data_IF_628893306722
#
_entry.id   IF_628893306722
#
_cell.length_a   1.000
_cell.length_b   1.000
_cell.length_c   1.000
_cell.angle_alpha   90.00
_cell.angle_beta   90.00
_cell.angle_gamma   90.00
#
_symmetry.space_group_name_H-M   'P 1'
#
loop_
_entity.id
_entity.type
_entity.pdbx_description
1 polymer ?
#
# COMPACT_ATOMS: atom_id res chain seq x y z
N UNK A 1 -4.88 4.39 8.90
CA UNK A 1 -3.55 3.80 8.33
C UNK A 1 -2.48 3.83 8.45
N UNK A 2 -2.30 5.03 9.46
CA UNK A 2 -1.65 5.50 10.06
C UNK A 2 -0.93 5.05 11.72
N UNK A 3 -2.13 5.13 12.29
CA UNK A 3 -2.35 5.29 14.11
C UNK A 3 -1.92 3.48 14.60
N UNK A 4 -2.33 2.38 13.63
CA UNK A 4 -2.13 1.18 14.36
C UNK A 4 -1.17 0.30 12.73
N UNK A 5 -0.61 -1.16 13.51
CA UNK A 5 0.04 -1.84 12.57
C UNK A 5 -1.46 -2.32 12.04
N UNK A 6 -0.77 -3.00 10.67
CA UNK A 6 -1.64 -3.13 9.67
C UNK A 6 -2.72 -4.99 10.15
N UNK A 7 -3.84 -4.99 10.26
CA UNK A 7 -4.40 -6.05 10.91
C UNK A 7 -5.82 -6.00 10.10
N UNK A 8 -6.25 -7.08 10.18
CA UNK A 8 -7.75 -7.28 9.05
C UNK A 8 -8.94 -7.46 10.16
N UNK A 9 -8.70 -6.93 11.42
CA UNK A 9 -9.55 -7.71 12.93
C UNK A 9 -10.40 -5.82 12.73
N UNK A 10 -9.95 -4.80 11.92
CA UNK A 10 -10.49 -3.76 12.81
C UNK A 10 -11.93 -3.67 11.86
N UNK A 11 -12.43 -3.30 13.23
CA UNK A 11 -14.22 -2.92 12.38
C UNK A 11 -14.84 -1.42 13.41
N UNK A 12 -16.08 -1.31 13.43
CA UNK A 12 -16.73 -0.33 13.92
C UNK A 12 -17.65 -0.93 15.17
N UNK A 13 -17.96 -2.31 15.69
CA UNK A 13 -18.94 -2.96 16.54
C UNK A 13 -18.98 -1.89 17.48
N UNK A 14 -17.78 -1.31 18.42
CA UNK A 14 -18.18 -0.82 19.16
C UNK A 14 -18.58 0.86 19.18
N UNK A 15 -18.83 0.98 17.76
CA UNK A 15 -19.36 2.50 17.56
C UNK A 15 -20.92 2.16 17.15
N UNK A 16 -20.87 1.24 16.44
CA UNK A 16 -22.70 0.71 16.27
C UNK A 16 -23.12 0.34 17.57
N UNK A 17 -22.70 -0.38 18.24
CA UNK A 17 -23.89 -0.66 19.71
C UNK A 17 -23.83 0.87 20.69
N UNK A 18 -23.16 1.65 20.56
CA UNK A 18 -24.12 3.10 20.69
C UNK A 18 -25.19 3.41 20.34
N UNK A 19 -26.30 2.83 19.43
CA UNK A 19 -26.86 3.68 18.64
C UNK A 19 -28.02 2.53 18.68
N UNK A 20 -28.97 2.97 18.41
CA UNK A 20 -30.42 1.95 18.22
C UNK A 20 -30.84 2.04 16.87
N UNK A 21 -30.48 3.27 16.02
CA UNK A 21 -30.62 3.16 14.48
C UNK A 21 -29.58 2.92 13.89
N UNK A 22 -29.85 2.45 12.47
CA UNK A 22 -29.14 2.01 11.17
C UNK A 22 -28.19 2.70 10.97
N UNK A 23 -26.67 2.47 11.00
CA UNK A 23 -25.32 3.26 11.03
C UNK A 23 -24.84 3.14 9.62
N UNK A 24 -24.60 4.35 9.02
CA UNK A 24 -24.21 4.60 7.55
C UNK A 24 -23.04 5.29 7.89
N UNK A 25 -22.40 5.06 6.45
CA UNK A 25 -21.14 6.03 6.76
C UNK A 25 -21.54 7.13 5.89
N UNK A 26 -20.59 8.22 5.88
CA UNK A 26 -20.41 9.50 4.75
C UNK A 26 -19.26 9.47 4.27
N UNK A 27 -19.33 9.71 2.89
CA UNK A 27 -17.91 10.15 2.17
C UNK A 27 -16.87 8.92 2.21
N UNK A 28 -17.14 7.44 1.98
CA UNK A 28 -15.93 7.06 2.49
C UNK A 28 -15.22 6.37 0.60
N UNK A 29 -13.81 5.70 1.39
CA UNK A 29 -13.02 5.73 0.09
C UNK A 29 -12.31 7.08 -0.57
N UNK A 30 -11.64 8.36 -0.03
CA UNK A 30 -11.56 9.37 -0.30
C UNK A 30 -10.37 9.30 -0.72
N UNK A 31 -9.08 8.24 -0.33
CA UNK A 31 -7.99 8.33 -0.93
C UNK A 31 -7.14 8.40 -2.31
N UNK A 32 -6.29 9.36 -2.45
CA UNK A 32 -6.32 10.01 -4.03
C UNK A 32 -5.36 9.11 -4.30
N UNK A 33 -5.31 9.05 -5.51
CA UNK A 33 -3.79 8.48 -6.54
C UNK A 33 -3.45 10.40 -6.83
N UNK A 34 -1.99 9.61 -7.38
CA UNK A 34 -1.43 10.71 -8.51
C UNK A 34 -2.06 11.41 -9.35
N UNK A 35 -2.04 12.59 -9.88
CA UNK A 35 -2.79 12.75 -11.21
C UNK A 35 -2.26 12.18 -12.39
N UNK A 36 -3.08 12.02 -13.59
CA UNK A 36 -2.73 11.60 -14.76
C UNK A 36 -2.86 12.76 -15.31
N UNK A 37 -1.55 13.41 -16.03
CA UNK A 37 -1.47 14.41 -16.74
C UNK A 37 -1.73 14.42 -18.39
N UNK A 38 -2.10 12.96 -18.49
CA UNK A 38 -2.56 12.61 -19.80
C UNK A 38 -4.72 12.77 -20.09
N UNK A 39 -4.89 13.29 -19.00
CA UNK A 39 -6.48 13.68 -18.93
C UNK A 39 -6.68 15.23 -19.53
N UNK A 40 -5.47 15.91 -19.43
CA UNK A 40 -5.47 17.50 -20.09
C UNK A 40 -5.65 17.70 -21.53
N UNK A 41 -5.62 16.62 -22.84
CA UNK A 41 -5.88 16.39 -23.70
C UNK A 41 -7.59 16.30 -24.39
N UNK A 42 -8.24 15.57 -23.35
CA UNK A 42 -9.25 15.29 -22.88
C UNK A 42 -10.19 16.65 -22.88
N UNK A 43 -10.08 17.88 -22.27
CA UNK A 43 -10.72 19.33 -22.37
C UNK A 43 -10.53 19.76 -23.60
N UNK A 44 -11.79 19.24 -24.07
CA UNK A 44 -11.81 20.48 -25.71
C UNK A 44 -12.93 20.67 -25.80
N UNK A 45 -13.14 21.21 -24.42
CA UNK A 45 -14.51 22.38 -24.38
C UNK A 45 -14.13 23.48 -23.59
N UNK A 46 -15.49 24.35 -23.06
CA UNK A 46 -14.79 25.55 -22.47
C UNK A 46 -14.11 25.63 -21.43
N UNK A 47 -14.32 24.44 -20.90
CA UNK A 47 -13.69 23.83 -19.20
C UNK A 47 -11.89 23.47 -19.99
N UNK A 48 -11.06 24.30 -19.20
CA UNK A 48 -9.74 23.92 -19.17
C UNK A 48 -9.29 23.66 -17.90
N UNK A 49 -7.92 22.39 -17.74
CA UNK A 49 -7.83 21.67 -16.84
C UNK A 49 -6.51 22.60 -16.41
N UNK A 50 -6.73 23.98 -16.10
CA UNK A 50 -5.51 24.74 -15.45
C UNK A 50 -4.59 24.28 -14.53
N UNK A 51 -5.22 23.60 -13.51
CA UNK A 51 -5.06 23.19 -12.26
C UNK A 51 -3.75 21.84 -12.70
N UNK A 52 -4.41 21.14 -13.70
CA UNK A 52 -3.41 20.35 -14.35
C UNK A 52 -2.03 20.49 -14.72
N UNK A 53 -2.80 21.53 -15.20
CA UNK A 53 -1.08 22.19 -16.15
C UNK A 53 -0.08 22.74 -15.41
N UNK A 54 -0.45 23.18 -14.36
CA UNK A 54 0.25 24.19 -13.25
C UNK A 54 0.94 22.64 -12.16
N UNK A 55 0.49 21.74 -11.64
CA UNK A 55 1.02 20.62 -11.57
C UNK A 55 1.61 20.31 -12.13
N UNK A 56 1.81 19.60 -13.88
CA UNK A 56 2.27 19.23 -14.72
C UNK A 56 3.75 19.63 -14.74
N UNK A 57 3.43 21.51 -14.65
CA UNK A 57 4.77 22.47 -14.64
C UNK A 57 5.82 22.56 -13.62
N UNK A 58 5.00 22.45 -12.55
CA UNK A 58 5.66 22.25 -11.08
C UNK A 58 6.47 20.82 -11.36
N UNK A 59 5.65 19.70 -11.85
CA UNK A 59 6.51 18.25 -11.67
C UNK A 59 7.46 18.49 -12.54
N UNK A 60 7.63 19.33 -13.56
CA UNK A 60 8.56 19.80 -14.72
C UNK A 60 9.88 20.66 -13.88
N UNK A 61 9.51 21.12 -13.03
CA UNK A 61 10.58 22.56 -12.72
C UNK A 61 10.92 21.69 -11.23
N UNK A 62 10.75 20.47 -10.94
CA UNK A 62 11.36 19.41 -9.59
C UNK A 62 11.95 18.35 -10.53
N UNK A 63 12.15 18.34 -11.86
CA UNK A 63 13.13 17.50 -12.74
C UNK A 63 12.32 16.19 -12.21
N UNK A 64 11.22 15.80 -12.20
CA UNK A 64 10.67 14.23 -12.14
C UNK A 64 9.41 14.10 -13.04
N UNK A 65 9.26 14.89 -14.13
CA UNK A 65 8.02 14.93 -15.39
C UNK A 65 7.93 13.54 -15.71
N UNK A 66 9.42 12.73 -16.23
CA UNK A 66 9.37 11.91 -16.87
C UNK A 66 8.47 10.95 -15.95
N UNK A 67 8.60 10.75 -14.43
CA UNK A 67 8.37 9.72 -13.20
C UNK A 67 6.32 10.17 -13.32
N UNK A 68 5.96 10.58 -13.34
CA UNK A 68 4.39 11.58 -13.55
C UNK A 68 3.39 10.29 -13.43
N UNK A 69 3.72 9.12 -14.73
CA UNK A 69 3.05 8.00 -15.21
C UNK A 69 3.12 7.09 -14.07
N UNK A 70 4.15 6.74 -13.62
CA UNK A 70 5.00 5.49 -12.94
C UNK A 70 3.96 6.18 -11.43
N UNK A 71 4.44 7.72 -10.92
CA UNK A 71 3.70 8.17 -9.70
C UNK A 71 1.98 7.73 -9.88
N UNK A 72 1.18 8.03 -10.88
CA UNK A 72 -0.20 7.93 -10.58
C UNK A 72 -0.13 6.14 -10.74
N UNK A 73 0.26 5.55 -11.38
CA UNK A 73 -0.11 3.78 -10.86
C UNK A 73 0.71 3.12 -9.82
N UNK A 74 1.75 3.43 -9.35
CA UNK A 74 2.05 3.16 -8.02
C UNK A 74 0.76 3.81 -6.54
N UNK A 75 0.41 4.96 -6.83
CA UNK A 75 0.04 5.92 -6.06
C UNK A 75 -1.44 5.19 -6.12
N UNK A 76 -1.85 5.09 -7.02
CA UNK A 76 -3.79 4.63 -7.70
C UNK A 76 -3.41 2.93 -7.07
N UNK A 77 -2.47 2.31 -7.59
CA UNK A 77 -2.56 0.82 -6.53
C UNK A 77 -2.29 0.64 -5.07
N UNK A 78 -2.02 2.06 -4.60
CA UNK A 78 -1.83 2.01 -2.94
C UNK A 78 -3.08 2.40 -2.76
N UNK A 79 -4.03 3.24 -3.46
CA UNK A 79 -5.41 3.91 -2.96
C UNK A 79 -6.17 2.90 -3.04
N UNK A 80 -6.24 2.40 -3.84
CA UNK A 80 -6.97 0.72 -4.45
C UNK A 80 -7.15 -0.59 -3.04
N UNK A 81 -5.41 -0.63 -2.68
CA UNK A 81 -5.61 -1.71 -1.52
C UNK A 81 -6.03 -0.53 -0.36
N UNK A 82 -5.99 0.65 -0.05
CA UNK A 82 -6.65 1.46 1.14
C UNK A 82 -8.14 1.26 1.15
N UNK A 83 -8.92 1.64 -0.12
CA UNK A 83 -10.20 1.25 -0.20
C UNK A 83 -10.77 0.03 0.04
N UNK A 84 -9.92 -1.33 -0.27
CA UNK A 84 -10.43 -2.44 -0.29
C UNK A 84 -10.45 -2.83 1.44
N UNK A 85 -9.27 -2.50 2.26
CA UNK A 85 -9.28 -2.74 3.59
C UNK A 85 -10.45 -1.46 4.21
N UNK A 86 -10.95 -0.63 3.60
CA UNK A 86 -11.73 0.63 4.31
C UNK A 86 -13.17 -0.14 4.33
N UNK A 87 -12.83 -0.51 3.11
CA UNK A 87 -14.91 -1.38 3.12
C UNK A 87 -14.84 -2.44 3.47
N UNK A 88 -13.71 -3.44 3.38
CA UNK A 88 -14.00 -4.63 4.54
C UNK A 88 -13.95 -4.64 5.77
N UNK A 89 -13.49 -3.22 6.69
CA UNK A 89 -13.67 -2.71 7.47
C UNK A 89 -15.44 -2.83 8.02
N UNK A 90 -16.34 -2.12 7.44
CA UNK A 90 -17.77 -1.59 7.40
C UNK A 90 -18.31 -2.95 6.96
N UNK A 91 -17.37 -3.98 6.17
CA UNK A 91 -18.33 -5.51 5.57
C UNK A 91 -17.74 -6.05 7.04
N UNK A 92 -17.46 -6.35 8.10
CA UNK A 92 -16.89 -7.04 9.04
C UNK A 92 -17.65 -6.45 10.09
N UNK A 93 -18.56 -5.15 10.31
CA UNK A 93 -18.82 -4.50 11.53
C UNK A 93 -20.29 -4.66 11.01
N UNK A 94 -21.07 -5.92 12.42
CA UNK A 94 -22.44 -6.53 12.43
C UNK A 94 -23.17 -5.43 12.95
N UNK A 95 -24.09 -5.09 11.96
CA UNK A 95 -25.61 -4.22 12.68
C UNK A 95 -24.93 -3.13 11.35
N UNK A 96 -24.01 -3.36 10.55
CA UNK A 96 -23.78 -1.93 9.81
C UNK A 96 -24.87 -1.67 8.86
N UNK A 97 -25.62 -0.34 9.21
CA UNK A 97 -26.34 -0.86 7.39
C UNK A 97 -25.98 0.15 6.21
N UNK A 98 -24.55 0.35 6.09
CA UNK A 98 -24.63 0.94 4.44
C UNK A 98 -23.34 1.98 4.90
N UNK A 99 -22.92 2.61 3.28
CA UNK A 99 -22.11 3.43 3.01
C UNK A 99 -22.02 4.03 1.81
N UNK A 100 -21.75 5.24 1.89
CA UNK A 100 -21.54 6.27 0.50
C UNK A 100 -20.03 6.11 0.47
N UNK A 101 -19.98 6.03 -1.01
CA UNK A 101 -18.45 6.21 -1.30
C UNK A 101 -18.51 7.81 -2.00
N UNK A 102 -17.55 8.42 -1.55
CA UNK A 102 -17.16 9.41 -2.56
C UNK A 102 -15.70 9.30 -3.26
N UNK A 103 -14.98 9.17 -4.20
CA UNK A 103 -16.78 8.53 -5.36
C UNK A 103 -16.49 8.02 -6.15
N UNK A 104 -17.25 7.25 -7.08
CA UNK A 104 -16.32 6.35 -8.45
C UNK A 104 -15.27 7.32 -9.50
N UNK A 105 -15.78 8.20 -9.31
CA UNK A 105 -14.89 9.55 -10.57
C UNK A 105 -14.36 10.15 -9.79
N UNK A 106 -13.27 10.87 -10.55
CA UNK A 106 -12.38 11.95 -9.88
C UNK A 106 -13.40 13.32 -9.71
N UNK A 107 -12.74 14.04 -8.59
CA UNK A 107 -13.95 15.30 -8.44
C UNK A 107 -12.93 16.33 -9.12
N UNK A 108 -13.24 17.12 -10.02
CA UNK A 108 -12.57 18.14 -10.82
C UNK A 108 -12.20 19.48 -10.29
N UNK A 109 -13.38 20.13 -9.18
CA UNK A 109 -13.81 20.70 -8.55
C UNK A 109 -12.92 20.41 -7.22
N UNK A 110 -13.09 22.38 -6.90
CA UNK A 110 -12.77 22.14 -5.54
C UNK A 110 -10.98 21.79 -5.03
N UNK A 111 -9.96 22.17 -6.00
CA UNK A 111 -9.19 21.97 -6.16
C UNK A 111 -8.32 20.31 -6.20
N UNK A 112 -8.98 19.82 -6.85
CA UNK A 112 -8.75 18.38 -7.50
C UNK A 112 -8.69 17.13 -6.36
N UNK A 113 -9.62 16.17 -6.65
CA UNK A 113 -9.60 15.25 -5.54
C UNK A 113 -9.88 13.94 -6.41
N UNK A 114 -8.42 13.47 -6.37
CA UNK A 114 -8.40 12.32 -7.66
C UNK A 114 -8.38 10.86 -6.88
N UNK A 115 -9.46 10.72 -6.39
CA UNK A 115 -10.16 9.87 -5.62
C UNK A 115 -10.86 8.88 -6.41
N UNK A 116 -11.22 8.91 -7.46
CA UNK A 116 -12.02 7.55 -8.17
C UNK A 116 -11.33 6.58 -8.91
N UNK A 117 -11.84 5.44 -9.27
CA UNK A 117 -11.69 4.32 -9.98
C UNK A 117 -11.59 4.80 -11.23
N UNK A 118 -12.02 5.90 -11.68
CA UNK A 118 -12.34 6.11 -13.18
C UNK A 118 -11.90 7.75 -12.88
N UNK A 119 -11.56 8.25 -14.41
CA UNK A 119 -11.46 9.67 -14.33
C UNK A 119 -12.53 10.41 -14.37
N UNK A 120 -12.40 12.03 -14.58
CA UNK A 120 -13.41 12.93 -14.68
C UNK A 120 -14.21 12.39 -16.22
N UNK A 121 -14.01 11.91 -17.26
CA UNK A 121 -14.51 11.25 -17.96
C UNK A 121 -15.73 10.39 -17.81
N UNK A 122 -15.03 9.67 -17.40
CA UNK A 122 -15.82 8.03 -16.33
C UNK A 122 -14.54 7.15 -17.38
N UNK A 123 -13.82 7.60 -17.76
CA UNK A 123 -13.32 6.62 -18.42
C UNK A 123 -11.62 5.39 -17.53
N UNK A 124 -12.00 4.26 -17.09
CA UNK A 124 -11.02 3.75 -16.45
C UNK A 124 -9.52 3.68 -16.22
N UNK A 125 -9.02 4.36 -15.05
CA UNK A 125 -7.98 4.24 -14.77
C UNK A 125 -7.09 2.39 -14.65
N UNK A 126 -5.75 3.08 -15.08
CA UNK A 126 -4.93 1.62 -15.60
C UNK A 126 -4.40 1.02 -14.75
N UNK A 127 -4.90 1.44 -13.37
CA UNK A 127 -4.34 0.42 -12.36
C UNK A 127 -5.65 -0.41 -11.44
N UNK A 128 -6.65 -0.45 -11.97
CA UNK A 128 -7.69 -1.15 -11.34
C UNK A 128 -8.52 -1.30 -12.05
N UNK A 129 -8.74 -2.64 -12.59
CA UNK A 129 -10.19 -2.94 -13.22
C UNK A 129 -11.19 -3.69 -12.88
N UNK A 130 -12.47 -3.56 -13.48
CA UNK A 130 -14.00 -3.35 -12.95
C UNK A 130 -13.73 -4.66 -12.33
N UNK A 131 -13.23 -5.95 -13.18
CA UNK A 131 -13.16 -7.35 -11.64
C UNK A 131 -12.87 -6.95 -10.28
N UNK A 132 -11.60 -6.87 -10.29
CA UNK A 132 -11.03 -6.03 -8.97
C UNK A 132 -11.86 -5.13 -8.06
N UNK A 133 -12.38 -4.41 -8.84
CA UNK A 133 -13.13 -3.41 -8.07
C UNK A 133 -14.54 -4.08 -7.78
N UNK A 134 -15.22 -4.69 -8.18
CA UNK A 134 -16.45 -5.34 -7.98
C UNK A 134 -16.10 -6.94 -6.68
N UNK A 135 -14.93 -7.01 -6.78
CA UNK A 135 -14.80 -8.25 -5.98
C UNK A 135 -14.38 -6.88 -3.86
N UNK A 136 -14.12 -5.78 -4.30
CA UNK A 136 -14.04 -5.10 -3.10
C UNK A 136 -14.88 -4.42 -2.65
N UNK A 137 -16.28 -4.52 -3.57
CA UNK A 137 -17.60 -4.26 -3.28
C UNK A 137 -19.00 -5.37 -3.63
N UNK A 138 -19.00 -6.65 -3.54
CA UNK A 138 -19.54 -7.42 -3.72
C UNK A 138 -20.77 -7.26 -2.32
N UNK A 139 -21.92 -7.81 -2.82
CA UNK A 139 -23.17 -8.04 -1.92
C UNK A 139 -23.23 -9.43 -1.54
N UNK A 140 -22.33 -10.28 -1.65
CA UNK A 140 -21.89 -11.51 -1.53
C UNK A 140 -20.08 -11.45 -0.81
N UNK A 141 -19.94 -11.34 -0.19
CA UNK A 141 -17.94 -10.84 -0.24
C UNK A 141 -17.09 -11.83 1.35
N UNK A 142 -16.60 -12.77 0.89
CA UNK A 142 -15.65 -13.41 1.98
C UNK A 142 -14.72 -12.52 2.65
N UNK A 143 -14.23 -12.59 3.61
CA UNK A 143 -13.68 -11.80 4.73
C UNK A 143 -12.49 -12.22 5.90
N UNK A 144 -11.44 -11.62 6.02
CA UNK A 144 -10.62 -12.55 6.73
C UNK A 144 -10.41 -11.31 8.11
N UNK A 145 -10.18 -12.40 9.42
CA UNK A 145 -9.57 -11.51 10.61
C UNK A 145 -8.45 -11.91 10.88
N UNK A 146 -7.16 -10.87 10.45
CA UNK A 146 -5.58 -11.69 11.31
C UNK A 146 -5.22 -10.61 11.88
N UNK A 147 -4.43 -11.08 12.36
CA UNK A 147 -3.66 -10.30 13.42
C UNK A 147 -2.44 -9.13 12.72
N UNK A 148 -1.89 -9.93 12.02
CA UNK A 148 -0.83 -9.13 10.86
C UNK A 148 -1.15 -9.88 9.30
N UNK A 149 -0.10 -9.18 8.73
CA UNK A 149 0.28 -9.67 6.91
C UNK A 149 1.20 -9.92 6.50
N UNK A 150 2.23 -10.05 7.62
CA UNK A 150 3.84 -9.94 7.95
C UNK A 150 4.20 -11.10 8.81
N UNK A 151 4.49 -11.84 8.70
CA UNK A 151 4.72 -13.41 9.10
C UNK A 151 6.29 -14.34 8.75
N UNK A 152 7.03 -14.44 10.45
CA UNK A 152 7.86 -15.25 10.40
C UNK A 152 7.74 -16.78 9.91
N UNK A 153 9.06 -17.31 8.95
CA UNK A 153 8.97 -18.98 8.80
C UNK A 153 8.53 -19.61 10.01
N UNK A 154 9.23 -19.21 11.44
CA UNK A 154 8.71 -20.51 12.29
C UNK A 154 7.34 -19.96 13.18
N UNK A 155 6.37 -19.41 12.36
CA UNK A 155 5.13 -19.38 12.91
C UNK A 155 3.89 -20.01 12.16
N UNK A 156 2.28 -19.82 12.73
CA UNK A 156 1.81 -20.37 12.15
C UNK A 156 1.13 -19.24 11.65
N UNK A 157 0.14 -18.99 10.47
CA UNK A 157 -0.68 -18.01 9.96
C UNK A 157 -2.32 -18.17 11.16
N UNK A 158 -2.51 -17.49 11.44
CA UNK A 158 -4.04 -17.95 11.87
C UNK A 158 -5.02 -16.51 11.39
N UNK A 159 -6.24 -17.06 10.92
CA UNK A 159 -7.27 -16.17 10.55
C UNK A 159 -8.60 -16.81 10.69
N UNK A 160 -9.46 -15.95 10.93
CA UNK A 160 -10.52 -16.19 11.08
C UNK A 160 -11.30 -16.01 10.13
N UNK A 161 -11.97 -16.44 9.09
CA UNK A 161 -12.58 -17.00 7.55
C UNK A 161 -14.50 -16.48 8.46
N UNK A 162 -14.78 -15.62 7.64
CA UNK A 162 -16.13 -14.87 7.61
C UNK A 162 -16.57 -14.53 5.89
N UNK A 163 -17.89 -14.28 6.15
CA UNK A 163 -18.43 -13.96 5.06
C UNK A 163 -19.57 -13.10 5.44
N UNK A 164 -19.58 -12.26 4.69
CA UNK A 164 -20.99 -10.82 4.70
C UNK A 164 -22.17 -11.84 3.66
N UNK A 165 -23.34 -11.50 3.53
CA UNK A 165 -24.09 -12.09 2.87
C UNK A 165 -25.34 -11.03 2.49
N UNK A 166 -25.36 -9.96 1.86
CA UNK A 166 -26.74 -8.78 1.30
C UNK A 166 -27.49 -9.49 0.27
N UNK A 167 -27.20 -10.76 -0.09
CA UNK A 167 -27.99 -10.77 -1.31
C UNK A 167 -29.67 -10.99 -0.62
N UNK A 168 -30.57 -11.38 -1.70
CA UNK A 168 -32.21 -11.94 -1.32
C UNK A 168 -31.88 -12.69 -0.73
N UNK A 169 -30.99 -13.65 -0.61
CA UNK A 169 -31.44 -14.87 -0.29
C UNK A 169 -30.30 -15.65 0.35
N UNK A 170 -30.32 -16.23 1.32
CA UNK A 170 -29.62 -17.22 2.20
C UNK A 170 -28.83 -18.16 0.96
N UNK A 171 -27.38 -18.55 1.02
CA UNK A 171 -26.79 -19.84 0.17
C UNK A 171 -26.89 -20.68 1.36
N UNK A 172 -27.75 -21.43 1.21
CA UNK A 172 -27.39 -23.01 1.37
C UNK A 172 -26.68 -24.33 1.06
N UNK A 173 -26.35 -24.68 2.07
CA UNK A 173 -25.18 -26.16 1.97
C UNK A 173 -23.80 -25.19 1.70
N UNK A 174 -23.37 -23.84 1.31
CA UNK A 174 -22.43 -23.31 0.43
C UNK A 174 -20.96 -23.76 1.10
N UNK A 175 -20.25 -23.94 -0.26
CA UNK A 175 -18.93 -24.38 0.18
C UNK A 175 -18.05 -23.49 -0.39
N UNK A 176 -17.18 -22.92 0.88
CA UNK A 176 -16.29 -21.59 1.13
C UNK A 176 -14.77 -22.46 1.04
N UNK A 177 -14.19 -22.23 -0.14
CA UNK A 177 -12.56 -22.96 -0.44
C UNK A 177 -12.31 -22.04 0.08
N UNK A 178 -10.82 -22.30 0.44
CA UNK A 178 -9.69 -21.02 0.57
C UNK A 178 -8.31 -21.97 0.44
N UNK A 179 -7.68 -21.36 -0.05
CA UNK A 179 -5.81 -21.61 -0.48
C UNK A 179 -5.41 -20.43 -0.13
N UNK A 180 -3.75 -20.64 0.20
CA UNK A 180 -2.78 -20.24 0.15
C UNK A 180 -1.59 -20.83 -0.57
N UNK A 181 -1.44 -19.84 -1.76
CA UNK A 181 -0.76 -19.59 -3.04
C UNK A 181 0.24 -18.79 -3.08
N UNK A 182 1.58 -19.73 -3.65
CA UNK A 182 2.79 -18.42 -4.45
C UNK A 182 2.07 -17.89 -5.22
N UNK A 183 2.87 -16.92 -6.09
CA UNK A 183 2.27 -15.71 -6.89
C UNK A 183 2.42 -16.67 -8.01
N UNK A 184 3.13 -17.43 -8.32
CA UNK A 184 3.31 -19.08 -9.77
C UNK A 184 2.00 -19.50 -9.44
N UNK A 185 1.45 -19.08 -8.17
CA UNK A 185 -0.22 -20.23 -8.49
C UNK A 185 0.00 -21.68 -7.98
N UNK A 186 1.31 -21.84 -6.80
CA UNK A 186 1.83 -22.75 -7.11
C UNK A 186 0.51 -23.08 -5.35
N UNK A 187 -0.05 -23.75 -5.23
CA UNK A 187 -0.67 -23.77 -3.91
C UNK A 187 -0.33 -24.46 -2.55
N UNK A 188 0.24 -23.93 -1.82
CA UNK A 188 1.21 -24.03 -0.15
C UNK A 188 -0.14 -25.14 0.49
N UNK A 189 -0.70 -24.08 0.57
CA UNK A 189 -2.26 -25.17 1.52
C UNK A 189 -3.78 -24.76 1.32
N UNK A 190 -4.65 -25.59 1.25
CA UNK A 190 -5.93 -25.61 1.16
C UNK A 190 -6.85 -26.02 1.69
N UNK A 191 -8.55 -25.78 2.09
CA UNK A 191 -8.91 -26.03 2.60
C UNK A 191 -10.74 -25.42 1.78
N UNK A 192 -11.49 -26.10 2.95
CA UNK A 192 -12.98 -25.83 2.79
C UNK A 192 -13.57 -25.91 3.87
N UNK A 193 -14.76 -25.00 3.96
CA UNK A 193 -16.17 -24.77 5.17
C UNK A 193 -17.06 -24.95 4.46
N UNK A 194 -18.31 -25.91 4.92
CA UNK A 194 -19.36 -26.00 4.14
C UNK A 194 -20.40 -25.79 5.17
N UNK A 195 -21.32 -24.83 4.95
CA UNK A 195 -22.53 -24.84 5.76
C UNK A 195 -23.93 -23.56 5.08
N UNK A 196 -24.48 -23.64 5.83
CA UNK A 196 -25.54 -22.55 5.72
C UNK A 196 -25.11 -21.42 5.34
N UNK A 197 -25.49 -20.26 4.81
CA UNK A 197 -24.85 -18.40 4.94
C UNK A 197 -26.00 -18.10 5.04
N UNK A 198 -26.95 -17.29 5.79
CA UNK A 198 -27.82 -16.53 6.03
C UNK A 198 -27.43 -15.14 5.25
N UNK A 199 -28.79 -14.79 5.07
CA UNK A 199 -28.63 -13.29 4.20
C UNK A 199 -29.03 -12.29 5.38
N UNK A 200 -28.70 -11.17 4.96
CA UNK A 200 -28.43 -10.05 6.13
C UNK A 200 -27.56 -9.74 6.94
N UNK A 201 -26.56 -10.50 7.29
CA UNK A 201 -25.40 -10.44 7.91
C UNK A 201 -24.14 -10.88 7.83
N UNK A 202 -23.59 -11.28 8.59
CA UNK A 202 -22.12 -12.05 8.73
C UNK A 202 -21.81 -13.11 9.48
N UNK A 203 -21.66 -14.03 8.57
CA UNK A 203 -21.13 -15.78 9.41
C UNK A 203 -20.15 -16.22 9.29
N UNK A 204 -19.39 -16.30 10.29
CA UNK A 204 -18.59 -16.73 11.05
C UNK A 204 -18.34 -18.29 10.05
N UNK A 205 -17.19 -18.80 9.65
CA UNK A 205 -17.08 -19.99 8.65
C UNK A 205 -16.39 -21.13 9.48
N UNK A 206 -15.01 -20.46 10.73
CA UNK A 206 -13.92 -20.96 11.43
C UNK A 206 -12.89 -20.26 11.20
N UNK A 207 -11.89 -20.95 11.54
CA UNK A 207 -10.40 -20.68 11.55
C UNK A 207 -9.54 -21.72 10.39
N UNK A 208 -8.57 -20.70 9.70
CA UNK A 208 -7.47 -20.93 8.95
C UNK A 208 -6.10 -21.02 9.86
N UNK A 209 -5.48 -22.48 10.22
CA UNK A 209 -4.20 -22.07 10.71
C UNK A 209 -3.45 -23.12 9.93
N UNK A 210 -2.04 -22.43 9.33
CA UNK A 210 -1.22 -22.92 8.91
C UNK A 210 0.41 -22.71 8.75
N UNK A 211 0.88 -24.31 9.60
CA UNK A 211 2.07 -23.41 9.72
C UNK A 211 2.86 -22.66 8.31
N UNK A 212 3.78 -22.09 8.66
CA UNK A 212 4.86 -21.22 7.62
C UNK A 212 6.27 -22.06 7.59
N UNK A 213 6.58 -22.95 8.36
CA UNK A 213 7.60 -23.61 8.46
C UNK A 213 8.45 -24.25 7.17
N UNK A 214 7.96 -24.69 6.44
CA UNK A 214 8.09 -25.09 5.23
C UNK A 214 8.79 -24.04 4.10
N UNK A 215 8.07 -22.57 4.48
CA UNK A 215 8.75 -21.43 3.56
C UNK A 215 10.15 -20.83 3.67
N UNK A 216 10.80 -21.51 3.27
CA UNK A 216 12.93 -20.70 3.25
C UNK A 216 13.29 -19.64 2.95
N UNK A 217 12.11 -19.09 1.95
CA UNK A 217 12.61 -18.02 1.50
C UNK A 217 11.68 -16.80 1.38
N UNK A 218 12.38 -15.57 1.71
CA UNK A 218 11.01 -14.49 1.22
C UNK A 218 10.09 -15.01 0.45
N UNK A 219 8.97 -14.80 0.50
CA UNK A 219 7.62 -14.80 -0.45
C UNK A 219 6.50 -14.35 -0.04
N UNK A 220 6.37 -13.03 -1.01
CA UNK A 220 4.88 -12.90 -0.97
C UNK A 220 4.01 -13.76 -1.02
N UNK A 221 2.85 -14.31 -0.87
CA UNK A 221 1.92 -15.33 -1.11
C UNK A 221 0.50 -14.58 -0.69
N UNK A 222 -0.82 -15.57 -2.01
CA UNK A 222 -1.87 -14.84 -1.60
C UNK A 222 -2.64 -15.93 -0.68
N UNK A 223 -3.57 -15.29 0.01
CA UNK A 223 -5.10 -16.26 0.53
C UNK A 223 -5.88 -15.67 0.06
N UNK A 224 -6.54 -17.03 -0.66
CA UNK A 224 -7.94 -16.40 -1.53
C UNK A 224 -9.12 -17.63 -0.69
N UNK A 225 -9.78 -17.24 -0.83
CA UNK A 225 -11.69 -17.91 -0.18
C UNK A 225 -12.68 -17.15 -1.78
N UNK A 226 -12.87 -18.56 -1.92
CA UNK A 226 -13.99 -18.19 -2.98
C UNK A 226 -15.53 -19.43 -2.96
N UNK A 227 -16.42 -18.52 -2.78
CA UNK A 227 -17.88 -19.34 -2.73
C UNK A 227 -18.07 -20.31 -4.02
N UNK A 228 -18.21 -21.80 -3.88
CA UNK A 228 -17.88 -22.37 -5.06
C UNK A 228 -19.51 -22.27 -5.35
N UNK A 229 -18.94 -22.40 -6.92
CA UNK A 229 -19.94 -22.10 -8.14
C UNK A 229 -20.67 -20.75 -7.70
N UNK A 230 -20.22 -19.51 -7.83
CA UNK A 230 -20.32 -18.45 -7.72
C UNK A 230 -19.23 -17.53 -8.29
N UNK A 231 -19.02 -16.14 -8.44
CA UNK A 231 -18.26 -14.99 -8.76
C UNK A 231 -17.81 -14.87 -7.32
N UNK A 232 -18.23 -14.48 -6.16
CA UNK A 232 -17.78 -14.22 -4.90
C UNK A 232 -16.72 -14.55 -4.59
N UNK A 233 -15.45 -13.94 -4.64
CA UNK A 233 -14.25 -14.00 -3.88
C UNK A 233 -13.62 -13.71 -3.63
N UNK A 234 -12.64 -13.84 -2.71
CA UNK A 234 -11.55 -12.15 -2.26
C UNK A 234 -10.63 -13.02 -1.92
N UNK A 235 -9.12 -12.24 -1.73
CA UNK A 235 -7.89 -12.25 -1.40
C UNK A 235 -6.96 -11.27 -0.61
N UNK A 236 -6.03 -11.98 -0.11
CA UNK A 236 -5.21 -11.19 0.96
C UNK A 236 -3.88 -11.38 0.67
N UNK A 237 -2.84 -10.40 0.43
CA UNK A 237 -1.63 -10.63 0.38
C UNK A 237 -1.14 -11.13 1.85
N UNK A 238 -0.01 -11.75 1.83
CA UNK A 238 0.91 -12.37 2.95
C UNK A 238 2.19 -12.28 2.95
N UNK A 239 3.19 -12.12 3.48
CA UNK A 239 4.28 -11.96 3.40
C UNK A 239 5.00 -12.89 4.57
N UNK A 240 6.24 -13.72 3.95
CA UNK A 240 6.28 -14.79 4.81
C UNK A 240 7.91 -14.64 4.45
N UNK A 241 9.24 -14.42 6.08
CA UNK A 241 10.39 -14.47 5.84
C UNK A 241 10.73 -15.13 6.74
N UNK A 242 11.67 -15.90 5.98
CA UNK A 242 12.59 -17.08 6.72
C UNK A 242 13.06 -16.28 7.98
N UNK A 243 13.45 -17.01 9.11
CA UNK A 243 13.76 -16.76 10.15
C UNK A 243 15.54 -16.69 10.20
N UNK A 244 16.14 -17.52 9.95
CA UNK A 244 17.50 -17.09 9.43
C UNK A 244 17.81 -16.70 7.92
N UNK A 245 18.42 -15.55 8.10
CA UNK A 245 19.04 -15.07 7.03
C UNK A 245 20.34 -15.09 6.66
N UNK A 246 20.84 -14.87 5.42
CA UNK A 246 22.14 -15.43 4.63
C UNK A 246 22.97 -14.68 5.86
N UNK A 247 24.08 -15.20 6.18
CA UNK A 247 25.15 -14.36 6.24
C UNK A 247 25.68 -13.47 5.34
N UNK A 248 25.79 -12.57 6.08
CA UNK A 248 26.35 -10.97 5.37
C UNK A 248 28.03 -11.19 5.22
N UNK A 249 28.25 -11.01 4.03
CA UNK A 249 30.09 -10.84 4.23
C UNK A 249 30.24 -9.49 4.40
N UNK A 250 31.22 -9.36 5.77
CA UNK A 250 30.87 -7.52 6.05
C UNK A 250 32.51 -6.88 5.85
N UNK A 251 33.32 -8.15 4.87
CA UNK A 251 34.50 -7.54 4.25
C UNK A 251 34.30 -7.37 2.52
N UNK A 252 32.80 -7.29 2.24
CA UNK A 252 32.05 -6.26 1.24
C UNK A 252 31.69 -4.66 0.87
N UNK A 253 31.26 -4.95 2.49
CA UNK A 253 30.05 -3.56 2.50
C UNK A 253 30.59 -2.69 3.59
N UNK A 254 31.37 -1.79 4.13
CA UNK A 254 31.06 -0.93 5.03
C UNK A 254 29.81 -0.81 5.45
N UNK A 255 29.01 -1.07 6.31
CA UNK A 255 28.47 -0.03 7.50
C UNK A 255 28.93 1.28 8.31
N UNK A 256 27.77 2.03 8.24
CA UNK A 256 28.19 3.44 8.71
C UNK A 256 26.87 4.04 9.56
N UNK A 257 26.91 4.81 10.13
CA UNK A 257 26.19 5.43 10.72
C UNK A 257 26.15 6.34 10.76
N UNK A 258 27.78 7.37 10.42
CA UNK A 258 27.94 8.68 9.82
C UNK A 258 28.55 9.13 9.19
N UNK A 259 28.42 10.25 8.67
CA UNK A 259 29.40 10.55 7.21
C UNK A 259 30.76 11.18 7.95
N UNK A 260 31.88 10.87 7.95
CA UNK A 260 32.99 10.89 8.18
C UNK A 260 33.69 10.82 7.43
N UNK A 261 34.98 11.31 7.60
CA UNK A 261 36.45 11.23 7.12
C UNK A 261 36.70 9.33 6.83
N UNK A 262 36.58 8.48 7.54
CA UNK A 262 36.97 7.39 7.60
C UNK A 262 35.92 6.91 5.96
N UNK A 263 34.61 7.11 6.06
CA UNK A 263 33.95 6.62 5.37
C UNK A 263 33.83 7.08 3.73
N UNK A 264 34.10 8.52 3.74
CA UNK A 264 34.66 9.30 2.57
C UNK A 264 36.11 8.29 2.08
N UNK A 265 37.35 8.77 2.87
CA UNK A 265 38.56 7.56 2.31
C UNK A 265 38.44 6.09 1.61
N UNK A 266 37.39 5.79 2.52
CA UNK A 266 36.61 3.99 1.74
C UNK A 266 36.35 3.89 0.52
N UNK A 267 35.36 5.32 0.26
CA UNK A 267 34.38 5.51 -0.73
C UNK A 267 35.52 6.22 -1.91
N UNK A 268 36.35 6.84 -1.68
CA UNK A 268 37.53 7.22 -2.31
C UNK A 268 38.38 5.89 -3.19
N UNK A 269 38.26 5.14 -2.34
CA UNK A 269 39.17 3.92 -2.77
C UNK A 269 38.30 2.90 -3.52
N UNK A 270 37.08 2.90 -3.64
CA UNK A 270 36.50 2.22 -4.82
C UNK A 270 35.43 1.56 -3.65
N UNK A 271 35.34 1.38 -2.28
CA UNK A 271 34.73 0.85 -1.11
C UNK A 271 32.99 1.10 -1.70
N UNK A 272 32.31 -0.23 -0.71
CA UNK A 272 30.95 -0.01 -0.79
C UNK A 272 30.43 0.45 0.48
N UNK A 273 29.73 1.10 0.71
CA UNK A 273 29.03 1.85 1.67
C UNK A 273 27.49 1.40 2.31
N UNK A 274 26.99 1.40 3.18
CA UNK A 274 25.53 1.23 3.04
C UNK A 274 25.91 2.42 4.81
N UNK A 275 25.17 3.70 4.40
CA UNK A 275 24.81 4.60 5.41
C UNK A 275 23.61 4.44 5.91
N UNK A 276 23.19 4.19 7.14
CA UNK A 276 22.25 4.38 8.01
C UNK A 276 21.96 5.61 8.90
N UNK A 277 21.45 6.34 8.08
CA UNK A 277 21.38 7.99 8.19
C UNK A 277 20.47 8.24 9.51
N UNK A 278 21.18 8.66 10.54
CA UNK A 278 20.77 9.08 12.05
C UNK A 278 19.24 10.27 11.62
N UNK A 279 18.41 9.18 11.98
CA UNK A 279 16.93 10.33 11.40
C UNK A 279 16.39 11.48 12.45
N UNK A 280 17.26 11.79 13.65
CA UNK A 280 17.51 12.49 14.41
C UNK A 280 18.29 14.16 13.52
N UNK A 281 19.37 13.38 12.40
CA UNK A 281 19.82 14.55 11.81
C UNK A 281 19.53 14.82 10.58
N UNK A 282 18.48 14.12 9.78
CA UNK A 282 17.69 14.03 8.53
C UNK A 282 16.63 15.34 8.66
N UNK A 283 17.31 16.58 8.18
CA UNK A 283 16.35 17.81 7.87
C UNK A 283 15.48 17.61 6.75
N UNK A 284 14.01 17.34 7.85
CA UNK A 284 12.83 17.65 6.51
C UNK A 284 11.61 17.94 7.35
N UNK A 285 10.66 18.51 6.71
CA UNK A 285 9.32 18.53 7.00
C UNK A 285 8.34 17.95 6.72
N UNK A 286 8.51 17.04 5.85
CA UNK A 286 8.01 15.72 5.40
C UNK A 286 7.74 14.47 6.61
N UNK A 287 6.21 14.32 7.55
CA UNK A 287 6.25 13.72 7.70
C UNK A 287 6.71 12.03 7.44
N UNK A 288 7.30 11.05 8.43
CA UNK A 288 6.38 9.78 7.80
C UNK A 288 5.24 9.39 8.03
N UNK A 289 4.68 9.29 6.76
CA UNK A 289 3.31 9.13 6.66
C UNK A 289 3.43 7.38 5.75
N UNK A 290 2.20 6.39 6.11
CA UNK A 290 2.29 5.34 5.03
C UNK A 290 1.04 5.22 4.54
N UNK A 291 -0.06 6.08 4.92
CA UNK A 291 -1.24 6.09 4.15
C UNK A 291 -1.00 7.31 2.66
N UNK A 292 -2.24 7.33 1.93
CA UNK A 292 -2.40 8.46 0.80
C UNK A 292 -3.27 10.03 1.57
N UNK A 293 -2.97 10.76 1.37
CA UNK A 293 -3.93 12.07 0.92
C UNK A 293 -5.07 11.62 0.77
N UNK A 294 -5.96 12.21 1.91
CA UNK A 294 -7.13 12.10 1.79
C UNK A 294 -8.00 13.02 0.93
N UNK A 295 -8.57 12.58 0.34
CA UNK A 295 -9.52 13.51 -0.48
C UNK A 295 -8.44 14.81 -1.36
N UNK A 296 -8.21 16.08 -0.76
CA UNK A 296 -7.49 17.01 -0.81
C UNK A 296 -6.59 17.83 0.11
N UNK A 297 -5.32 17.69 -0.58
CA UNK A 297 -4.49 18.85 0.47
C UNK A 297 -4.62 19.95 0.83
N UNK A 298 -5.42 20.88 -0.13
CA UNK A 298 -5.75 22.20 -0.35
C UNK A 298 -6.66 22.18 0.89
N UNK A 299 -7.64 21.39 1.51
CA UNK A 299 -8.65 21.55 2.30
C UNK A 299 -8.05 20.88 3.59
N UNK A 300 -7.37 19.88 3.29
CA UNK A 300 -6.87 19.31 4.62
C UNK A 300 -5.72 20.15 5.47
N UNK A 301 -5.18 20.62 4.60
CA UNK A 301 -3.89 21.84 5.61
C UNK A 301 -2.92 21.22 6.11
N UNK A 302 -3.20 19.74 6.31
CA UNK A 302 -2.10 18.92 6.88
C UNK A 302 -1.74 17.90 6.55
N UNK A 303 -0.47 17.48 6.93
CA UNK A 303 0.29 15.72 6.33
C UNK A 303 -1.36 14.80 6.61
N UNK A 304 -0.97 13.75 6.09
CA UNK A 304 -0.26 13.41 5.22
C UNK A 304 0.12 14.14 3.66
N UNK A 305 1.27 14.88 3.23
CA UNK A 305 1.63 15.04 1.73
C UNK A 305 2.43 13.96 1.06
N UNK A 306 2.20 12.69 1.15
CA UNK A 306 2.08 12.02 0.11
C UNK A 306 1.19 10.82 -0.25
N UNK A 307 1.61 9.80 -1.41
CA UNK A 307 0.70 9.22 -2.22
C UNK A 307 1.20 8.08 -2.31
N UNK A 308 2.07 7.57 -0.73
CA UNK A 308 2.79 6.13 -0.83
C UNK A 308 4.10 6.04 -1.60
N UNK A 309 5.05 5.14 -2.08
CA UNK A 309 6.42 4.64 -2.26
C UNK A 309 6.11 4.35 -4.11
N UNK A 310 7.24 4.47 -4.54
CA UNK A 310 7.53 4.17 -5.98
C UNK A 310 8.82 3.49 -5.52
N UNK A 311 9.33 2.20 -6.39
CA UNK A 311 10.36 1.58 -6.37
C UNK A 311 10.86 0.75 -7.58
N UNK A 312 11.98 0.30 -7.97
CA UNK A 312 11.94 -0.76 -8.92
C UNK A 312 11.78 -1.66 -8.35
N UNK A 313 10.95 -2.86 -8.21
CA UNK A 313 10.79 -4.37 -7.33
C UNK A 313 12.22 -5.42 -8.01
N UNK A 314 12.57 -4.90 -9.19
CA UNK A 314 14.14 -5.51 -9.64
C UNK A 314 15.55 -4.99 -9.51
N UNK A 315 15.72 -4.37 -8.94
CA UNK A 315 16.92 -3.67 -8.15
C UNK A 315 16.83 -5.09 -6.98
N UNK A 316 18.51 -5.06 -7.15
CA UNK A 316 19.09 -5.95 -6.38
C UNK A 316 18.81 -6.09 -4.55
N UNK A 317 18.69 -4.55 -4.18
CA UNK A 317 18.40 -4.58 -2.68
C UNK A 317 17.00 -5.15 -2.42
N UNK A 318 16.09 -5.52 -3.15
CA UNK A 318 14.95 -6.31 -3.33
C UNK A 318 14.88 -8.26 -3.29
N UNK A 319 16.38 -8.38 -3.54
CA UNK A 319 16.30 -9.87 -3.73
C UNK A 319 15.75 -10.64 -2.78
N UNK A 320 15.63 -10.24 -1.72
CA UNK A 320 15.22 -10.57 -0.35
C UNK A 320 14.08 -10.09 0.48
N UNK A 321 13.53 -9.49 -0.76
CA UNK A 321 12.13 -8.18 -0.22
C UNK A 321 11.43 -8.32 -1.07
N UNK A 322 10.43 -9.57 -1.42
CA UNK A 322 9.21 -9.61 -2.30
C UNK A 322 8.72 -8.45 -2.47
N UNK A 323 8.21 -7.12 -3.41
CA UNK A 323 7.73 -6.09 -3.32
C UNK A 323 7.02 -5.32 -4.69
N UNK A 324 6.69 -4.89 -4.65
CA UNK A 324 5.75 -4.05 -6.28
C UNK A 324 6.48 -3.27 -6.00
N UNK A 325 5.96 -2.50 -7.28
CA UNK A 325 6.22 -0.82 -7.55
C UNK A 325 6.02 0.52 -6.28
N UNK A 326 4.75 -0.40 -5.77
CA UNK A 326 4.20 0.37 -4.61
C UNK A 326 4.11 -0.02 -3.12
N UNK A 327 3.90 1.24 -2.56
CA UNK A 327 3.46 0.86 -1.52
C UNK A 327 2.29 -0.59 -1.09
N UNK A 328 3.02 -1.25 -0.29
CA UNK A 328 2.12 -2.58 -0.04
C UNK A 328 1.98 -2.78 1.60
N UNK A 329 0.77 -3.43 2.37
CA UNK A 329 1.04 -3.80 3.80
C UNK A 329 1.99 -3.88 4.55
N UNK A 330 3.38 -4.61 3.57
CA UNK A 330 4.85 -4.45 4.24
C UNK A 330 5.23 -3.36 4.65
N UNK A 331 5.57 -2.64 3.93
CA UNK A 331 6.25 -1.47 4.08
C UNK A 331 5.66 -0.34 5.02
N UNK A 332 4.75 -0.71 6.09
CA UNK A 332 4.07 -0.05 7.05
C UNK A 332 4.80 0.57 8.08
N UNK A 333 5.56 -0.61 8.49
CA UNK A 333 6.65 0.02 9.43
C UNK A 333 7.87 0.39 9.33
N UNK A 334 7.78 0.21 8.13
CA UNK A 334 9.60 0.93 7.14
C UNK A 334 9.56 2.00 6.72
N UNK A 335 8.07 2.55 6.45
CA UNK A 335 7.58 3.47 6.47
C UNK A 335 7.22 4.91 7.74
N UNK A 336 6.87 3.91 8.46
CA UNK A 336 6.15 4.92 9.36
C UNK A 336 7.67 5.04 10.77
N UNK A 337 8.92 4.24 10.64
CA UNK A 337 9.69 4.24 10.96
C UNK A 337 11.24 4.97 10.52
N UNK A 338 10.63 5.80 9.76
CA UNK A 338 11.28 6.60 8.60
C UNK A 338 11.92 8.18 9.08
N UNK A 339 12.37 8.74 7.96
CA UNK A 339 12.65 10.20 7.98
C UNK A 339 12.64 10.45 6.36
N UNK A 340 12.22 10.92 5.81
CA UNK A 340 11.63 11.95 4.46
C UNK A 340 13.22 12.11 3.98
N UNK A 341 13.98 12.05 2.88
CA UNK A 341 14.87 13.03 2.99
C UNK A 341 14.41 13.63 2.02
N UNK A 342 14.66 14.74 1.87
CA UNK A 342 14.49 16.05 0.81
C UNK A 342 15.68 15.97 -0.56
N UNK A 343 15.42 15.73 -1.59
CA UNK A 343 16.47 15.30 -2.52
C UNK A 343 16.30 16.67 -3.82
N UNK A 344 15.49 17.93 -3.37
CA UNK A 344 14.70 18.32 -4.60
C UNK A 344 16.04 19.24 -5.02
N UNK A 345 17.61 19.36 -4.59
CA UNK A 345 18.61 19.94 -5.03
C UNK A 345 19.17 19.04 -6.16
N UNK A 346 19.20 17.44 -5.83
CA UNK A 346 19.60 16.87 -7.37
C UNK A 346 19.33 16.69 -8.71
N UNK A 347 20.30 16.18 -9.37
CA UNK A 347 19.96 16.78 -10.88
C UNK A 347 18.50 16.04 -11.25
N UNK A 348 18.25 15.64 -12.34
CA UNK A 348 17.25 15.26 -12.75
C UNK A 348 17.50 13.37 -13.26
N UNK A 349 18.34 13.07 -13.59
CA UNK A 349 18.84 11.67 -13.45
C UNK A 349 19.25 10.79 -12.12
N UNK A 350 18.85 11.68 -10.58
CA UNK A 350 18.98 10.75 -9.77
C UNK A 350 17.73 10.76 -9.03
N UNK A 351 17.77 9.56 -8.93
CA UNK A 351 16.30 8.35 -8.76
C UNK A 351 16.65 8.00 -7.62
N UNK A 352 15.89 8.63 -6.37
CA UNK A 352 15.70 7.34 -5.18
C UNK A 352 15.54 5.66 -5.84
N UNK A 353 16.34 5.01 -4.89
CA UNK A 353 15.90 3.22 -5.14
C UNK A 353 14.35 2.85 -4.26
N UNK A 354 14.03 4.09 -3.24
CA UNK A 354 12.85 4.08 -2.74
C UNK A 354 12.54 5.52 -2.65
N UNK A 355 11.59 5.78 -3.22
CA UNK A 355 10.55 7.26 -3.49
C UNK A 355 9.72 7.01 -2.71
N UNK A 356 9.51 8.50 -1.77
CA UNK A 356 8.07 8.72 -1.62
C UNK A 356 7.32 9.56 -2.71
N UNK A 357 5.99 8.96 -3.16
CA UNK A 357 5.29 10.19 -4.17
C UNK A 357 4.77 11.44 -3.27
N UNK A 358 5.32 12.73 -3.49
CA UNK A 358 4.66 13.83 -3.10
C UNK A 358 3.32 13.98 -3.48
N UNK A 359 2.92 14.68 -3.25
CA UNK A 359 1.27 15.44 -3.33
C UNK A 359 1.74 16.02 -4.99
N UNK A 360 0.56 16.19 -5.43
CA UNK A 360 0.83 17.48 -6.64
C UNK A 360 0.88 18.49 -6.63
N UNK A 361 0.57 18.88 -5.25
CA UNK A 361 0.80 20.85 -5.08
C UNK A 361 1.93 21.46 -4.44
N UNK A 362 2.99 19.96 -3.83
CA UNK A 362 4.29 20.88 -3.42
C UNK A 362 5.59 19.68 -4.47
N UNK A 363 5.04 18.66 -4.83
CA UNK A 363 5.95 18.09 -5.97
C UNK A 363 7.47 17.58 -5.83
N UNK A 364 7.61 17.76 -4.16
CA UNK A 364 8.99 17.57 -3.55
C UNK A 364 9.67 16.20 -4.30
N UNK A 365 11.08 16.32 -3.96
CA UNK A 365 12.03 14.95 -4.80
C UNK A 365 11.98 13.80 -2.90
N UNK A 366 11.44 12.89 -2.68
CA UNK A 366 11.86 12.52 -1.41
C UNK A 366 12.21 11.30 -1.52
N UNK A 367 12.76 10.64 -0.92
CA UNK A 367 13.84 9.23 -0.81
C UNK A 367 13.51 8.55 0.38
N UNK A 368 13.70 7.83 0.45
CA UNK A 368 13.70 6.61 1.89
C UNK A 368 15.47 5.92 1.90
N UNK A 369 15.18 5.23 0.45
CA UNK A 369 16.75 4.93 -0.06
C UNK A 369 16.83 5.41 -1.20
N UNK A 370 18.44 5.57 -1.02
CA UNK A 370 18.97 6.11 -2.80
C UNK A 370 20.48 5.97 -2.50
N UNK A 371 20.80 5.56 -3.48
CA UNK A 371 22.27 4.99 -4.06
C UNK A 371 22.57 6.31 -4.90
N UNK A 372 24.54 6.68 -4.64
CA UNK A 372 25.29 7.38 -5.46
C UNK A 372 26.62 6.85 -5.95
N UNK A 373 27.15 7.48 -6.42
CA UNK A 373 28.80 7.34 -6.90
C UNK A 373 29.74 8.40 -6.24
N UNK A 374 30.18 8.04 -5.56
CA UNK A 374 31.21 8.83 -4.72
C UNK A 374 32.70 8.48 -4.82
N UNK A 375 33.46 9.53 -5.31
CA UNK A 375 34.71 8.61 -6.10
C UNK A 375 34.76 7.98 -6.93
N UNK A 376 35.49 6.81 -6.58
CA UNK A 376 35.74 5.50 -6.75
C UNK A 376 34.43 4.55 -6.15
N UNK A 377 34.00 5.17 -5.27
CA UNK A 377 33.13 3.96 -4.90
C UNK A 377 31.44 4.21 -4.36
N UNK A 378 30.94 3.24 -3.93
CA UNK A 378 29.56 3.13 -3.90
C UNK A 378 28.73 3.79 -3.06
N UNK A 379 27.74 4.76 -2.01
CA UNK A 379 27.33 4.66 -1.45
C UNK A 379 26.19 4.27 -1.72
N UNK A 380 25.16 3.64 -0.62
CA UNK A 380 23.72 3.30 -0.22
C UNK A 380 23.50 4.50 0.68
N UNK A 381 22.56 5.38 1.07
CA UNK A 381 21.98 5.88 1.82
C UNK A 381 20.36 5.40 1.96
N UNK A 382 19.80 5.27 3.26
CA UNK A 382 18.89 4.66 4.01
C UNK A 382 18.45 5.30 5.25
N UNK A 383 17.11 6.13 5.43
CA UNK A 383 16.69 6.95 6.71
C UNK A 383 15.67 6.20 7.06
N UNK A 384 15.69 4.70 7.10
CA UNK A 384 15.17 3.88 7.65
C UNK A 384 15.24 3.76 8.88
N UNK A 385 14.90 3.72 10.08
CA UNK A 385 15.82 3.37 11.69
C UNK A 385 14.83 2.13 11.96
N UNK A 386 15.81 1.13 11.29
CA UNK A 386 15.79 -0.62 11.63
C UNK A 386 15.66 -0.63 12.83
N UNK A 387 16.46 0.08 13.57
CA UNK A 387 16.77 -0.85 15.29
C UNK A 387 15.41 -0.04 15.97
N UNK A 388 14.10 0.86 15.21
CA UNK A 388 13.11 1.05 15.87
C UNK A 388 12.23 -0.28 15.46
N UNK A 389 12.27 -1.31 14.45
CA UNK A 389 11.24 -2.07 13.60
C UNK A 389 11.69 -3.39 13.79
N UNK A 390 13.16 -3.42 14.95
CA UNK A 390 13.07 -5.14 15.41
C UNK A 390 13.27 -5.27 16.94
N UNK A 391 12.74 -4.30 17.51
CA UNK A 391 12.46 -3.95 19.58
C UNK A 391 11.23 -4.61 19.07
#
# INVERSE_FOLDING_TARGET
FNSQPLNTRYDYIDYVKKFSIPMVTHEIGQWCAYPDFNQISKYIGVLKPYNYELFREDLRNKKMLDQAHDFHIASGKFQVLQKKEEFESYFRTPGFGGYHLLQLNDFPGQGTSPVGVVDVFYDAKPYVDAQTFKQIQSPCLPLLRTDKLVWSQNETFEGDAQVANFLKEKLKGAVVDWKLEYLNGNVYKDGSFKLDIPNGGITDLGRISIPLTEICQAAKMVLKMEIRNTSFSNNWAIWVYPDKLPEISEKKVMLAREWNNRVKHYLQKGGTVLLLADTAQVKSDVPPCFSSISWNAVWSGTPPNTLGILCNPKHALFRHFPTEEHSNWQWFDLVRNSKPMLLDHTTYEFKPLVQIIPDWNNNRKIGLIFEAKVGKGKLMVTSIAFDRIMA
#
